data_IF_847340820700
#
_entry.id   IF_847340820700
#
_cell.length_a   1.000
_cell.length_b   1.000
_cell.length_c   1.000
_cell.angle_alpha   90.00
_cell.angle_beta   90.00
_cell.angle_gamma   90.00
#
_symmetry.space_group_name_H-M   'P 1'
#
loop_
_entity.id
_entity.type
_entity.pdbx_description
1 polymer ?
#
# COMPACT_ATOMS: atom_id res chain seq x y z
N UNK A 1 10.68 -14.14 -27.07
CA UNK A 1 9.99 -13.55 -26.41
C UNK A 1 10.68 -11.93 -26.75
N UNK A 2 9.80 -10.97 -27.57
CA UNK A 2 10.49 -9.66 -27.36
C UNK A 2 10.63 -9.19 -26.31
N UNK A 3 11.43 -7.86 -26.42
CA UNK A 3 12.14 -7.20 -24.93
C UNK A 3 11.07 -6.05 -24.33
N UNK A 4 9.96 -6.15 -25.44
CA UNK A 4 8.46 -5.03 -24.67
C UNK A 4 8.04 -6.39 -23.79
N UNK A 5 8.07 -7.64 -24.04
CA UNK A 5 7.00 -8.92 -23.51
C UNK A 5 7.90 -9.01 -22.44
N UNK A 6 9.66 -8.97 -22.64
CA UNK A 6 10.29 -9.02 -21.11
C UNK A 6 10.10 -8.05 -19.67
N UNK A 7 9.87 -6.98 -20.07
CA UNK A 7 9.11 -5.84 -19.40
C UNK A 7 7.95 -6.14 -18.72
N UNK A 8 7.42 -6.34 -19.83
CA UNK A 8 5.85 -6.27 -19.56
C UNK A 8 5.60 -7.76 -18.26
N UNK A 9 6.53 -9.21 -18.68
CA UNK A 9 6.62 -10.06 -17.27
C UNK A 9 7.36 -9.92 -15.97
N UNK A 10 8.29 -8.79 -16.31
CA UNK A 10 9.03 -8.42 -14.99
C UNK A 10 8.32 -7.05 -14.30
N UNK A 11 7.26 -6.53 -14.62
CA UNK A 11 6.05 -5.65 -14.18
C UNK A 11 5.00 -6.45 -13.38
N UNK A 12 4.63 -7.46 -14.35
CA UNK A 12 3.68 -8.50 -13.68
C UNK A 12 4.17 -9.31 -12.63
N UNK A 13 5.46 -9.97 -12.59
CA UNK A 13 5.98 -10.24 -11.28
C UNK A 13 5.77 -9.21 -10.14
N UNK A 14 6.27 -7.94 -10.44
CA UNK A 14 6.69 -6.93 -9.60
C UNK A 14 5.72 -6.80 -9.01
N UNK A 15 4.30 -6.56 -9.49
CA UNK A 15 2.90 -6.19 -9.15
C UNK A 15 2.48 -7.56 -8.22
N UNK A 16 2.67 -8.54 -8.83
CA UNK A 16 2.35 -10.03 -8.10
C UNK A 16 3.27 -9.90 -6.96
N UNK A 17 4.46 -9.45 -6.75
CA UNK A 17 5.53 -9.88 -5.10
C UNK A 17 4.39 -8.71 -4.42
N UNK A 18 4.24 -7.30 -4.95
CA UNK A 18 3.80 -5.94 -4.23
C UNK A 18 2.10 -7.04 -3.51
N UNK A 19 1.15 -7.35 -4.40
CA UNK A 19 0.50 -7.65 -3.85
C UNK A 19 0.62 -9.24 -2.76
N UNK A 20 1.12 -10.08 -3.23
CA UNK A 20 1.16 -11.40 -2.02
C UNK A 20 1.86 -10.40 -0.80
N UNK A 21 3.32 -9.89 -0.59
CA UNK A 21 4.01 -9.41 0.58
C UNK A 21 3.17 -8.07 1.32
N UNK A 22 2.42 -7.59 0.40
CA UNK A 22 1.43 -6.47 0.83
C UNK A 22 -0.32 -6.57 1.46
N UNK A 23 -0.17 -8.36 1.43
CA UNK A 23 -1.43 -8.90 1.85
C UNK A 23 -1.19 -8.94 3.77
N UNK A 24 -0.36 -9.21 3.91
CA UNK A 24 -0.17 -8.96 5.89
C UNK A 24 0.24 -7.59 6.40
N UNK A 25 0.62 -6.55 5.01
CA UNK A 25 1.04 -5.34 5.58
C UNK A 25 -0.09 -4.48 5.78
N UNK A 26 -1.14 -4.94 4.61
CA UNK A 26 -2.42 -3.95 4.72
C UNK A 26 -3.46 -4.72 5.14
N UNK A 27 -3.33 -5.94 5.46
CA UNK A 27 -4.06 -6.95 6.71
C UNK A 27 -3.96 -6.17 8.50
N UNK A 28 -2.91 -5.70 8.55
CA UNK A 28 -2.64 -5.27 9.64
C UNK A 28 -3.45 -3.65 10.31
N UNK A 29 -3.44 -3.32 9.24
CA UNK A 29 -4.42 -1.75 9.60
C UNK A 29 -5.88 -2.37 9.56
N UNK A 30 -5.99 -3.35 8.96
CA UNK A 30 -7.93 -4.08 9.67
C UNK A 30 -7.70 -4.86 10.77
N UNK A 31 -6.78 -5.45 11.03
CA UNK A 31 -6.52 -5.95 12.23
C UNK A 31 -6.83 -5.07 13.53
N UNK A 32 -6.24 -3.81 13.71
CA UNK A 32 -6.33 -2.59 14.08
C UNK A 32 -7.42 -1.91 14.60
N UNK A 33 -8.30 -2.13 13.28
CA UNK A 33 -10.00 -1.78 13.63
C UNK A 33 -10.60 -2.49 14.65
N UNK A 34 -10.25 -3.55 14.26
CA UNK A 34 -10.91 -4.50 15.57
C UNK A 34 -10.63 -5.10 16.79
N UNK A 35 -9.21 -4.44 16.93
CA UNK A 35 -8.99 -4.90 18.02
C UNK A 35 -9.57 -3.87 19.42
N UNK A 36 -9.90 -2.85 18.84
CA UNK A 36 -11.51 -2.42 20.42
C UNK A 36 -12.24 -3.65 20.44
N UNK A 37 -12.44 -4.73 19.77
CA UNK A 37 -13.45 -5.82 20.03
C UNK A 37 -13.09 -6.77 20.94
N UNK A 38 -11.71 -6.99 20.76
CA UNK A 38 -11.09 -8.08 21.00
C UNK A 38 -10.73 -7.85 22.61
N UNK A 39 -10.95 -6.99 23.56
CA UNK A 39 -10.49 -6.41 24.35
C UNK A 39 -9.41 -6.10 24.85
N UNK A 40 -8.19 -5.90 24.69
CA UNK A 40 -7.06 -5.91 24.54
C UNK A 40 -6.28 -4.86 23.45
N UNK A 41 -6.42 -3.96 22.85
CA UNK A 41 -6.28 -3.07 22.07
C UNK A 41 -4.64 -2.77 21.48
N UNK A 42 -4.06 -3.18 22.95
CA UNK A 42 -2.80 -2.26 22.98
C UNK A 42 -1.46 -3.47 22.51
N UNK A 43 -1.85 -4.52 22.96
CA UNK A 43 -1.18 -6.10 23.19
C UNK A 43 -1.48 -6.64 20.91
N UNK A 44 -2.58 -6.16 20.82
CA UNK A 44 -2.93 -6.94 19.56
C UNK A 44 -1.74 -5.29 18.54
N UNK A 45 -1.94 -4.14 19.03
CA UNK A 45 -1.18 -2.75 18.16
C UNK A 45 0.45 -3.26 18.66
N UNK A 46 0.85 -3.64 19.25
CA UNK A 46 2.15 -4.03 19.58
C UNK A 46 2.97 -5.03 19.21
N UNK A 47 1.73 -6.40 18.81
CA UNK A 47 2.11 -7.85 18.10
C UNK A 47 2.26 -6.92 16.56
N UNK A 48 1.39 -6.63 16.26
CA UNK A 48 1.56 -5.33 14.92
C UNK A 48 2.28 -5.00 14.56
N UNK A 49 2.64 -4.02 15.43
CA UNK A 49 3.81 -2.98 15.25
C UNK A 49 5.07 -4.01 14.70
N UNK A 50 5.37 -4.96 15.96
CA UNK A 50 6.61 -5.00 16.20
C UNK A 50 6.76 -6.81 14.60
N UNK A 51 5.62 -6.92 14.22
CA UNK A 51 5.58 -7.94 13.03
C UNK A 51 6.18 -7.59 11.39
N UNK A 52 4.98 -6.60 11.50
CA UNK A 52 4.88 -5.86 10.11
C UNK A 52 6.15 -4.70 9.74
N UNK A 53 6.79 -4.38 10.50
CA UNK A 53 7.33 -3.05 10.34
C UNK A 53 8.70 -3.25 9.28
N UNK A 54 9.62 -4.41 9.77
CA UNK A 54 9.83 -5.01 8.45
C UNK A 54 9.61 -4.81 7.40
N UNK A 55 8.67 -6.08 7.26
CA UNK A 55 7.92 -6.14 6.07
C UNK A 55 7.55 -5.15 5.63
N UNK A 56 7.10 -4.14 6.00
CA UNK A 56 6.65 -2.88 5.37
C UNK A 56 7.36 -1.85 4.54
N UNK A 57 8.80 -1.40 5.24
CA UNK A 57 9.30 -0.79 4.16
C UNK A 57 10.18 -2.26 3.07
N UNK A 58 10.42 -3.41 3.38
CA UNK A 58 10.57 -4.30 2.23
C UNK A 58 9.70 -3.85 1.12
N UNK A 59 8.23 -3.99 1.55
CA UNK A 59 7.39 -3.90 0.17
C UNK A 59 7.21 -3.35 -0.51
N UNK A 60 7.63 -1.59 -0.30
CA UNK A 60 7.47 -0.48 -0.69
C UNK A 60 8.27 -0.46 -2.05
N UNK A 61 9.67 -1.22 -1.88
CA UNK A 61 10.71 -1.38 -3.03
C UNK A 61 10.04 -1.66 -4.19
N UNK A 62 9.07 -3.05 -4.01
CA UNK A 62 8.27 -3.39 -4.92
C UNK A 62 7.74 -2.23 -5.78
N UNK A 63 6.87 -1.36 -5.02
CA UNK A 63 5.89 -0.81 -5.78
C UNK A 63 7.08 0.44 -6.56
N UNK A 64 8.06 1.20 -5.86
CA UNK A 64 9.06 1.59 -6.47
C UNK A 64 9.55 1.36 -7.84
N UNK A 65 9.85 -0.34 -7.38
CA UNK A 65 10.46 -0.75 -8.76
C UNK A 65 9.48 -1.03 -10.00
N UNK A 66 8.17 -1.50 -9.80
CA UNK A 66 6.92 -1.51 -10.53
C UNK A 66 6.73 0.39 -11.61
N UNK A 67 6.63 1.35 -10.56
CA UNK A 67 6.68 2.59 -11.03
C UNK A 67 7.96 2.84 -12.32
N UNK A 68 9.03 2.75 -11.66
CA UNK A 68 10.51 3.07 -12.64
C UNK A 68 10.94 2.23 -14.10
N UNK A 69 9.81 0.69 -13.57
CA UNK A 69 10.61 -0.08 -15.22
C UNK A 69 9.10 0.51 -15.44
N UNK A 70 7.72 0.61 -15.51
CA UNK A 70 6.52 1.18 -16.50
C UNK A 70 6.89 2.26 -16.85
N UNK A 71 7.98 3.34 -15.99
CA UNK A 71 8.02 4.85 -16.81
C UNK A 71 9.12 4.33 -18.29
N UNK A 72 10.13 3.72 -17.40
CA UNK A 72 11.32 3.95 -18.39
C UNK A 72 11.04 2.62 -19.70
N UNK A 73 9.96 1.57 -19.07
CA UNK A 73 9.77 0.47 -20.67
C UNK A 73 8.67 1.03 -21.54
N UNK A 74 7.60 1.64 -20.57
CA UNK A 74 6.70 2.16 -21.30
C UNK A 74 6.28 3.60 -21.13
N UNK A 75 7.20 4.58 -21.42
CA UNK A 75 6.67 5.87 -21.13
C UNK A 75 5.47 6.35 -21.62
N UNK A 76 4.79 6.36 -22.85
CA UNK A 76 3.27 6.65 -23.20
C UNK A 76 2.14 6.10 -22.21
N UNK A 77 2.26 4.70 -22.17
CA UNK A 77 1.43 4.23 -21.29
C UNK A 77 1.45 4.87 -19.75
N UNK A 78 2.11 4.46 -19.31
CA UNK A 78 2.51 5.68 -18.12
C UNK A 78 2.37 6.54 -17.98
N UNK A 79 2.75 7.86 -18.93
CA UNK A 79 1.71 8.61 -18.71
C UNK A 79 -0.14 8.96 -19.06
N UNK A 80 -0.33 7.52 -19.69
CA UNK A 80 -1.13 8.01 -19.82
C UNK A 80 -2.41 7.61 -18.98
N UNK A 81 -1.63 6.34 -17.93
CA UNK A 81 -2.85 5.85 -16.74
C UNK A 81 -2.01 6.48 -15.71
N UNK A 82 -1.22 7.38 -15.51
CA UNK A 82 -0.70 8.52 -14.50
C UNK A 82 -1.59 9.67 -14.64
N UNK A 83 -1.92 10.33 -15.90
CA UNK A 83 -2.78 11.26 -16.12
C UNK A 83 -4.25 11.04 -15.76
N UNK A 84 -4.95 9.85 -15.92
CA UNK A 84 -5.98 9.19 -16.64
C UNK A 84 -6.46 8.56 -15.20
N UNK A 85 -6.10 8.01 -14.37
CA UNK A 85 -6.24 7.93 -13.15
C UNK A 85 -5.29 8.36 -12.10
N UNK A 86 -5.58 9.67 -12.19
CA UNK A 86 -4.92 10.51 -11.16
C UNK A 86 -4.95 10.57 -9.81
N UNK A 87 -6.42 10.62 -9.80
CA UNK A 87 -7.32 10.60 -8.72
C UNK A 87 -7.17 9.44 -7.83
N UNK A 88 -7.55 8.17 -8.34
CA UNK A 88 -6.81 6.97 -7.81
C UNK A 88 -5.63 6.55 -7.08
N UNK A 89 -5.22 6.95 -8.57
CA UNK A 89 -3.87 6.87 -7.52
C UNK A 89 -3.08 7.50 -6.25
N UNK A 90 -3.40 9.17 -6.81
CA UNK A 90 -3.31 10.08 -5.55
C UNK A 90 -3.74 9.53 -4.18
N UNK A 91 -5.31 9.07 -3.92
CA UNK A 91 -5.91 8.37 -2.64
C UNK A 91 -4.54 7.55 -2.29
N UNK A 92 -4.29 6.51 -3.18
CA UNK A 92 -3.04 5.26 -2.73
C UNK A 92 -2.14 5.67 -2.22
N UNK A 93 -1.72 6.80 -2.92
CA UNK A 93 -0.25 7.32 -2.75
C UNK A 93 -0.36 8.00 -1.54
N UNK A 94 -1.34 9.16 -1.09
CA UNK A 94 -1.60 9.73 0.41
C UNK A 94 -1.64 8.62 1.45
N UNK A 95 -2.84 7.69 0.75
CA UNK A 95 -2.87 6.40 1.97
C UNK A 95 -1.62 5.60 2.70
N UNK A 96 -0.54 5.52 1.37
CA UNK A 96 0.51 4.75 1.65
C UNK A 96 1.78 5.99 2.79
N UNK A 97 1.27 7.14 2.69
CA UNK A 97 2.02 7.90 3.00
C UNK A 97 1.88 8.37 4.94
N UNK A 98 0.19 8.06 5.01
CA UNK A 98 -0.28 7.84 5.69
C UNK A 98 0.12 7.04 6.78
N UNK A 99 -0.03 5.99 5.76
CA UNK A 99 0.35 3.96 6.91
C UNK A 99 1.82 4.46 7.10
N UNK A 100 2.72 4.70 6.44
CA UNK A 100 4.25 5.01 7.19
C UNK A 100 4.26 6.05 8.65
N UNK A 101 3.55 7.13 8.40
CA UNK A 101 3.22 7.62 9.20
C UNK A 101 2.85 7.74 10.50
N UNK A 102 1.86 6.47 10.16
CA UNK A 102 1.70 5.89 11.27
C UNK A 102 2.58 4.86 12.61
N UNK A 103 3.48 4.13 11.33
CA UNK A 103 4.68 3.56 11.65
C UNK A 103 5.52 4.33 12.40
N UNK A 104 5.94 5.29 11.98
CA UNK A 104 6.73 6.61 12.24
C UNK A 104 6.73 7.10 13.72
N UNK A 105 5.30 7.38 13.81
CA UNK A 105 4.39 8.41 14.79
C UNK A 105 4.03 7.91 15.84
N UNK A 106 3.75 6.50 14.95
CA UNK A 106 2.57 5.68 16.65
C UNK A 106 3.16 5.23 18.20
N UNK A 107 4.51 5.24 18.21
CA UNK A 107 5.62 5.39 19.45
C UNK A 107 5.30 6.58 20.26
N UNK A 108 5.06 7.67 19.52
CA UNK A 108 5.32 8.61 20.61
C UNK A 108 3.71 9.66 20.56
N UNK A 109 2.87 9.30 19.51
CA UNK A 109 1.82 9.99 19.57
C UNK A 109 0.66 9.61 20.83
N UNK A 110 0.65 10.47 22.07
CA UNK A 110 -0.39 10.24 22.95
C UNK A 110 -1.65 10.93 22.81
N UNK A 111 -2.26 10.80 23.78
CA UNK A 111 -3.77 11.30 24.35
C UNK A 111 -5.09 10.79 23.01
N UNK A 112 -5.52 12.14 22.97
CA UNK A 112 -6.71 11.73 21.77
C UNK A 112 -6.31 11.99 20.46
N UNK A 113 -5.16 12.38 20.22
CA UNK A 113 -4.55 12.01 18.59
C UNK A 113 -4.11 10.93 18.46
N UNK A 114 -3.76 9.86 19.18
CA UNK A 114 -3.85 8.82 19.13
C UNK A 114 -4.55 7.70 18.44
N UNK A 115 -5.72 8.35 18.94
CA UNK A 115 -7.09 7.20 18.87
C UNK A 115 -7.18 8.05 16.95
N UNK A 116 -6.97 9.18 16.55
CA UNK A 116 -7.08 9.56 14.90
C UNK A 116 -6.10 9.43 14.23
N UNK A 117 -4.84 8.63 14.47
CA UNK A 117 -3.75 8.71 14.18
C UNK A 117 -4.00 6.76 13.77
N UNK A 118 -4.28 5.67 15.04
CA UNK A 118 -4.93 4.40 14.35
C UNK A 118 -6.43 4.76 13.81
N UNK A 119 -7.22 5.11 13.20
CA UNK A 119 -8.20 5.15 12.91
C UNK A 119 -7.78 5.90 10.97
N UNK A 120 -6.61 7.19 10.74
CA UNK A 120 -5.86 7.04 9.57
C UNK A 120 -4.99 5.90 9.54
N UNK A 121 -4.37 5.43 10.16
CA UNK A 121 -3.94 4.18 9.52
C UNK A 121 -4.63 2.88 9.09
N UNK A 122 -5.86 2.43 9.66
CA UNK A 122 -6.63 1.57 9.55
C UNK A 122 -7.51 1.75 8.22
N UNK A 123 -8.06 3.19 7.98
CA UNK A 123 -8.74 3.43 7.03
C UNK A 123 -7.92 3.29 5.20
N UNK A 124 -6.54 4.17 5.84
CA UNK A 124 -5.59 3.73 4.76
C UNK A 124 -5.31 2.51 4.18
N UNK A 125 -4.97 1.41 5.39
CA UNK A 125 -4.91 -0.12 4.99
C UNK A 125 -5.95 -0.11 3.93
N UNK A 126 -7.06 0.06 4.21
CA UNK A 126 -8.22 -0.30 3.07
C UNK A 126 -8.13 0.45 1.74
N UNK A 127 -8.09 1.40 2.14
CA UNK A 127 -8.18 2.42 0.92
C UNK A 127 -7.36 2.36 -0.40
N UNK A 128 -6.14 2.09 0.11
CA UNK A 128 -4.35 1.76 -0.44
C UNK A 128 -4.81 0.41 -1.54
N UNK A 129 -5.32 -0.40 -0.74
CA UNK A 129 -5.49 -1.72 -2.01
C UNK A 129 -6.44 -1.51 -2.80
N UNK A 130 -7.60 -0.67 -2.28
CA UNK A 130 -8.76 -0.73 -2.95
C UNK A 130 -8.81 0.21 -4.41
N UNK A 131 -8.31 1.26 -4.08
CA UNK A 131 -7.73 2.03 -4.96
C UNK A 131 -6.65 1.59 -6.01
N UNK A 132 -5.75 1.08 -5.59
CA UNK A 132 -4.74 0.03 -6.26
C UNK A 132 -5.61 -1.32 -7.29
N UNK A 133 -6.35 -1.94 -6.60
CA UNK A 133 -7.49 -2.66 -7.63
C UNK A 133 -8.42 -2.27 -8.63
N UNK A 134 -8.99 -0.50 -8.40
CA UNK A 134 -9.55 0.18 -9.27
C UNK A 134 -8.72 0.39 -10.12
N UNK A 135 -7.47 0.72 -9.68
CA UNK A 135 -6.38 1.25 -11.43
C UNK A 135 -6.27 0.00 -12.10
N UNK A 136 -5.79 -0.97 -11.56
CA UNK A 136 -5.79 -2.30 -12.56
C UNK A 136 -7.24 -2.60 -13.10
N UNK A 137 -8.31 -2.74 -12.18
CA UNK A 137 -9.11 -3.20 -12.90
C UNK A 137 -9.28 -2.16 -14.15
N UNK A 138 -9.35 -0.96 -14.37
CA UNK A 138 -9.78 -0.01 -15.01
C UNK A 138 -8.93 0.04 -16.41
N UNK A 139 -7.27 -0.71 -15.88
CA UNK A 139 -6.51 -0.88 -17.50
C UNK A 139 -6.88 -2.19 -17.71
N UNK A 140 -7.31 -2.83 -17.07
CA UNK A 140 -7.53 -4.09 -17.63
C UNK A 140 -8.62 -4.55 -18.65
N UNK A 141 -9.89 -3.77 -18.40
CA UNK A 141 -11.38 -3.26 -18.44
C UNK A 141 -11.25 -2.46 -20.55
N UNK A 142 -10.58 -1.83 -20.66
CA UNK A 142 -10.00 -0.65 -21.02
C UNK A 142 -10.76 0.43 -20.68
#
# INVERSE_FOLDING_TARGET
MSKADAVAAVLLLGATFYAVFGGADFGAGFWELFARRAGDPEAVRHRIERSIAPVWEANHVWLIFILVFFWTGFPEAFASVMSTLYIPLAIAAVGIVLRGSGFAFGKVIEGPWRGRANLAFALSSILTPFFMGCVIGAIATG
#
